data_IF_407758507955
#
_entry.id   IF_407758507955
#
_cell.length_a   1.000
_cell.length_b   1.000
_cell.length_c   1.000
_cell.angle_alpha   90.00
_cell.angle_beta   90.00
_cell.angle_gamma   90.00
#
_symmetry.space_group_name_H-M   'P 1'
#
loop_
_entity.id
_entity.type
_entity.pdbx_description
1 polymer ?
#
# COMPACT_ATOMS: atom_id res chain seq x y z
N UNK A 1 8.48 -71.26 37.51
CA UNK A 1 7.08 -70.05 37.99
C UNK A 1 8.24 -68.28 37.38
N UNK A 2 8.34 -68.15 36.02
CA UNK A 2 9.05 -66.95 35.73
C UNK A 2 7.81 -65.74 34.87
N UNK A 3 7.43 -65.33 35.08
CA UNK A 3 6.47 -64.16 34.78
C UNK A 3 7.20 -62.85 33.97
N UNK A 4 7.50 -62.90 32.27
CA UNK A 4 7.59 -62.35 31.45
C UNK A 4 6.82 -60.97 31.80
N UNK A 5 7.40 -59.89 32.10
CA UNK A 5 6.54 -58.32 32.01
C UNK A 5 6.98 -57.89 30.51
N UNK A 6 5.90 -57.52 29.75
CA UNK A 6 5.57 -56.74 28.53
C UNK A 6 5.77 -55.33 29.05
N UNK A 7 7.34 -54.60 28.94
CA UNK A 7 7.11 -53.12 28.76
C UNK A 7 6.90 -52.58 27.98
N UNK A 8 5.72 -51.56 28.13
CA UNK A 8 5.18 -50.52 27.02
C UNK A 8 5.89 -49.47 26.43
N UNK A 9 6.60 -48.85 25.62
CA UNK A 9 7.45 -48.16 25.36
C UNK A 9 6.45 -47.22 24.55
N UNK A 10 6.01 -45.66 25.23
CA UNK A 10 5.51 -44.33 24.64
C UNK A 10 6.57 -44.43 23.69
N UNK A 11 5.60 -44.24 21.98
CA UNK A 11 6.33 -43.10 21.31
C UNK A 11 6.09 -41.91 21.46
N UNK A 12 7.25 -41.21 22.30
CA UNK A 12 7.24 -39.67 21.87
C UNK A 12 7.27 -39.38 20.34
N UNK A 13 6.06 -39.05 19.94
CA UNK A 13 6.18 -37.89 18.54
C UNK A 13 6.44 -36.92 18.98
N UNK A 14 7.77 -36.18 18.50
CA UNK A 14 8.52 -35.17 18.15
C UNK A 14 7.93 -34.50 16.88
N UNK A 15 6.94 -33.75 17.12
CA UNK A 15 6.29 -32.24 16.29
C UNK A 15 7.71 -31.43 16.09
N UNK A 16 8.46 -31.79 14.98
CA UNK A 16 9.05 -30.40 14.92
C UNK A 16 8.40 -29.52 14.20
N UNK A 17 7.76 -28.63 15.16
CA UNK A 17 7.21 -27.29 14.27
C UNK A 17 8.31 -26.55 13.47
N UNK A 18 8.16 -26.65 12.22
CA UNK A 18 9.13 -26.32 11.20
C UNK A 18 8.86 -24.63 11.69
N UNK A 19 9.59 -24.03 11.98
CA UNK A 19 9.48 -22.48 11.65
C UNK A 19 9.66 -22.20 10.03
N UNK A 20 8.34 -22.17 9.28
CA UNK A 20 8.49 -21.76 8.25
C UNK A 20 9.77 -20.29 7.84
N UNK A 21 10.91 -20.62 7.51
CA UNK A 21 11.41 -19.45 7.55
C UNK A 21 10.72 -18.59 6.21
N UNK A 22 10.68 -17.77 7.16
CA UNK A 22 9.49 -16.98 6.18
C UNK A 22 10.55 -16.35 5.02
N UNK A 23 10.02 -16.00 4.15
CA UNK A 23 10.41 -15.63 2.87
C UNK A 23 11.25 -14.63 2.39
N UNK A 24 12.37 -14.83 1.39
CA UNK A 24 12.88 -14.22 1.32
C UNK A 24 12.45 -13.22 -0.07
N UNK A 25 12.38 -12.08 -0.10
CA UNK A 25 11.63 -11.09 -0.81
C UNK A 25 12.59 -11.25 -2.39
N UNK A 26 12.28 -11.70 -3.60
CA UNK A 26 12.56 -11.37 -4.83
C UNK A 26 13.61 -10.03 -5.17
N UNK A 27 14.29 -10.06 -6.50
CA UNK A 27 14.74 -8.96 -7.01
C UNK A 27 13.70 -7.83 -6.93
N UNK A 28 13.90 -6.63 -6.62
CA UNK A 28 12.77 -5.72 -7.13
C UNK A 28 11.49 -5.71 -6.63
N UNK A 29 10.96 -6.66 -5.81
CA UNK A 29 9.85 -6.49 -5.30
C UNK A 29 9.63 -4.82 -4.79
N UNK A 30 8.45 -4.54 -4.37
CA UNK A 30 8.07 -2.82 -3.66
C UNK A 30 7.10 -3.30 -2.16
N UNK A 31 6.47 -3.83 -2.26
CA UNK A 31 5.55 -4.64 -1.84
C UNK A 31 5.28 -5.98 -1.78
N UNK A 32 3.85 -6.29 -0.88
CA UNK A 32 3.63 -7.23 -0.78
C UNK A 32 1.94 -7.37 -0.82
N UNK A 33 1.23 -8.76 -0.64
CA UNK A 33 -0.05 -9.38 -0.30
C UNK A 33 0.08 -10.20 0.27
N UNK A 34 0.00 -10.12 1.80
CA UNK A 34 -0.05 -10.94 2.84
C UNK A 34 -1.18 -12.31 2.57
N UNK A 35 -1.30 -13.59 2.87
CA UNK A 35 -2.40 -14.51 3.19
C UNK A 35 -3.55 -13.56 3.67
N UNK A 36 -4.49 -14.08 3.03
CA UNK A 36 -5.56 -13.44 3.59
C UNK A 36 -5.99 -14.59 4.45
N UNK A 37 -6.90 -14.19 6.03
CA UNK A 37 -7.60 -15.36 6.43
C UNK A 37 -8.51 -16.25 6.26
N UNK A 38 -9.01 -16.92 6.80
CA UNK A 38 -9.88 -18.42 5.83
C UNK A 38 -11.54 -17.25 5.29
N UNK A 39 -11.60 -17.45 4.49
CA UNK A 39 -13.69 -17.45 4.43
C UNK A 39 -13.73 -15.65 4.52
N UNK A 40 -13.05 -14.95 3.83
CA UNK A 40 -12.44 -13.24 3.80
C UNK A 40 -14.24 -13.06 3.34
N UNK A 41 -14.98 -11.66 3.75
CA UNK A 41 -16.19 -11.20 3.30
C UNK A 41 -15.85 -10.14 2.48
N UNK A 42 -16.69 -9.79 1.61
CA UNK A 42 -16.63 -8.68 0.94
C UNK A 42 -18.06 -7.61 1.41
N UNK A 43 -17.84 -6.97 2.09
CA UNK A 43 -19.26 -6.62 2.88
C UNK A 43 -19.01 -5.02 3.22
N UNK A 44 -17.31 -4.11 2.98
CA UNK A 44 -17.11 -3.01 3.42
C UNK A 44 -16.16 -2.72 4.59
N UNK A 45 -16.53 -4.07 5.63
CA UNK A 45 -15.64 -3.88 6.49
C UNK A 45 -14.25 -4.40 6.58
N UNK A 46 -13.23 -3.42 6.90
CA UNK A 46 -11.80 -4.00 6.83
C UNK A 46 -11.44 -4.70 7.92
N UNK A 47 -12.19 -5.42 9.06
CA UNK A 47 -11.55 -6.14 9.72
C UNK A 47 -11.29 -7.59 9.46
N UNK A 48 -11.19 -7.79 8.20
CA UNK A 48 -10.28 -8.82 7.62
C UNK A 48 -9.07 -8.81 7.13
N UNK A 49 -8.81 -7.62 7.00
CA UNK A 49 -7.57 -6.65 6.66
C UNK A 49 -6.31 -6.81 7.68
N UNK A 50 -6.80 -6.83 8.80
CA UNK A 50 -5.79 -6.23 9.99
C UNK A 50 -4.59 -7.05 10.04
N UNK A 51 -3.62 -6.28 10.09
CA UNK A 51 -2.43 -6.70 9.68
C UNK A 51 -2.08 -7.26 8.45
N UNK A 52 -2.77 -6.84 7.20
CA UNK A 52 -2.37 -7.20 6.01
C UNK A 52 -1.56 -5.69 5.77
N UNK A 53 -0.34 -5.84 5.03
CA UNK A 53 0.42 -5.31 3.85
C UNK A 53 -0.29 -3.89 3.60
N UNK A 54 0.07 -2.63 4.14
CA UNK A 54 -0.27 -1.47 3.58
C UNK A 54 0.50 -0.27 3.00
N UNK A 55 -0.15 -0.01 2.10
CA UNK A 55 0.72 1.21 1.23
C UNK A 55 0.08 2.68 1.97
N UNK A 56 0.19 3.03 2.42
CA UNK A 56 -0.14 4.63 2.60
C UNK A 56 -0.16 5.97 1.82
N UNK A 57 -1.44 6.77 1.55
CA UNK A 57 -1.10 7.41 0.59
C UNK A 57 -1.82 8.70 0.94
N UNK A 58 -1.16 10.38 0.65
CA UNK A 58 -1.74 11.48 0.76
C UNK A 58 -1.35 11.77 2.28
N UNK A 59 -0.99 11.53 3.15
CA UNK A 59 -0.46 11.66 4.50
C UNK A 59 0.04 12.89 4.43
N UNK A 60 0.33 14.15 3.49
CA UNK A 60 0.99 15.27 3.07
C UNK A 60 0.37 16.42 2.76
N UNK A 61 -1.06 16.11 2.44
CA UNK A 61 -1.59 16.68 1.82
C UNK A 61 -2.19 17.82 2.15
N UNK A 62 -2.70 19.17 1.81
CA UNK A 62 -2.90 20.42 2.76
C UNK A 62 -4.28 20.07 3.26
N UNK A 63 -5.16 19.20 2.97
CA UNK A 63 -6.51 18.79 3.56
C UNK A 63 -6.46 17.61 3.94
N UNK A 64 -5.37 17.10 4.77
CA UNK A 64 -4.89 15.70 5.12
C UNK A 64 -5.89 14.81 5.66
N UNK A 65 -6.97 15.87 6.04
CA UNK A 65 -8.11 15.33 6.86
C UNK A 65 -9.26 14.96 5.76
N UNK A 66 -9.18 14.86 4.34
CA UNK A 66 -9.97 14.87 3.58
C UNK A 66 -9.29 14.07 2.02
N UNK A 67 -8.05 13.85 2.25
CA UNK A 67 -7.64 13.20 0.99
C UNK A 67 -6.40 11.70 1.70
N UNK A 68 -5.97 11.83 2.85
CA UNK A 68 -5.61 10.66 3.36
C UNK A 68 -6.58 9.43 2.86
N UNK A 69 -5.75 8.09 2.78
CA UNK A 69 -5.72 6.93 2.11
C UNK A 69 -5.08 6.06 2.58
N UNK A 70 -5.36 4.66 2.82
CA UNK A 70 -4.52 3.60 3.06
C UNK A 70 -5.40 2.10 2.40
N UNK A 71 -4.23 1.49 1.04
CA UNK A 71 -4.48 0.58 0.50
C UNK A 71 -4.03 -0.47 1.36
N UNK A 72 -5.03 -1.66 1.47
CA UNK A 72 -4.31 -2.86 1.74
C UNK A 72 -4.21 -4.12 0.76
N UNK A 73 -3.59 -4.98 0.96
CA UNK A 73 -3.24 -6.15 -0.04
C UNK A 73 -3.69 -7.56 0.51
N UNK A 74 -4.52 -8.01 0.28
CA UNK A 74 -4.04 -10.04 0.76
C UNK A 74 -4.52 -10.86 -0.51
N UNK A 75 -4.12 -12.10 -0.51
CA UNK A 75 -3.90 -12.82 -1.29
C UNK A 75 -4.76 -14.32 -0.40
N UNK A 76 -5.19 -15.40 -1.46
CA UNK A 76 -5.28 -16.91 -0.92
C UNK A 76 -5.31 -17.16 -2.18
N UNK A 77 -5.92 -18.71 -1.91
CA UNK A 77 -5.41 -19.93 -3.29
C UNK A 77 -6.73 -19.49 -4.26
N UNK A 78 -7.91 -18.63 -3.93
CA UNK A 78 -9.25 -18.21 -5.12
C UNK A 78 -8.95 -16.67 -5.56
N UNK A 79 -8.28 -16.17 -4.67
CA UNK A 79 -8.19 -14.75 -5.25
C UNK A 79 -7.24 -13.75 -4.87
N UNK A 80 -6.96 -12.66 -5.28
CA UNK A 80 -6.19 -11.53 -4.92
C UNK A 80 -7.43 -10.54 -4.18
N UNK A 81 -7.32 -10.09 -2.95
CA UNK A 81 -7.64 -9.17 -1.92
C UNK A 81 -7.38 -7.77 -2.21
N UNK A 82 -7.94 -6.42 -2.39
CA UNK A 82 -7.54 -5.32 -2.35
C UNK A 82 -8.48 -4.63 -1.52
N UNK A 83 -8.28 -3.50 -0.10
CA UNK A 83 -9.31 -2.82 0.54
C UNK A 83 -8.71 -1.24 0.67
N UNK A 84 -9.58 -0.25 0.27
CA UNK A 84 -9.45 0.94 0.77
C UNK A 84 -10.09 1.92 1.95
N UNK A 85 -9.35 1.76 2.74
CA UNK A 85 -10.45 3.27 3.82
C UNK A 85 -9.42 4.54 3.50
N UNK A 86 -10.82 5.28 3.52
CA UNK A 86 -10.07 6.96 3.28
C UNK A 86 -10.83 7.99 4.40
N UNK A 87 -10.08 8.90 4.61
CA UNK A 87 -10.59 10.05 4.76
C UNK A 87 -11.18 11.02 3.79
N UNK A 88 -12.58 11.26 3.83
CA UNK A 88 -13.31 11.98 2.66
C UNK A 88 -14.14 12.47 3.21
N UNK A 89 -14.71 13.75 3.41
CA UNK A 89 -15.83 14.27 3.75
C UNK A 89 -16.85 14.41 2.76
N UNK A 90 -16.25 14.42 1.92
CA UNK A 90 -17.42 14.49 -0.26
C UNK A 90 -17.39 13.48 -0.96
N UNK A 91 -17.31 12.22 -0.19
CA UNK A 91 -17.33 10.81 -1.24
C UNK A 91 -18.57 11.10 -2.20
N UNK A 92 -18.17 11.24 -3.83
CA UNK A 92 -18.75 10.83 -5.24
C UNK A 92 -18.33 10.67 -6.01
N UNK A 93 -19.69 9.79 -6.79
CA UNK A 93 -18.71 9.02 -8.03
C UNK A 93 -19.70 9.04 -9.02
N UNK A 94 -20.25 10.57 -9.48
CA UNK A 94 -20.71 11.07 -11.10
C UNK A 94 -20.89 10.33 -12.14
N UNK A 95 -19.95 9.33 -12.56
CA UNK A 95 -19.57 8.77 -13.22
C UNK A 95 -20.19 7.83 -14.14
N UNK A 96 -20.41 7.68 -15.26
CA UNK A 96 -21.02 6.34 -16.12
C UNK A 96 -20.09 5.19 -15.81
N UNK A 97 -20.46 3.89 -15.80
CA UNK A 97 -20.37 3.04 -15.63
C UNK A 97 -19.55 2.40 -16.10
N UNK A 98 -19.04 2.74 -17.00
CA UNK A 98 -17.61 2.67 -18.21
C UNK A 98 -16.75 3.31 -17.90
N UNK A 99 -16.65 4.61 -17.27
CA UNK A 99 -15.94 5.92 -16.64
C UNK A 99 -15.32 6.29 -15.32
N UNK A 100 -15.58 4.68 -14.82
CA UNK A 100 -15.64 5.77 -12.78
C UNK A 100 -14.26 6.31 -12.49
N UNK A 101 -13.51 6.20 -13.71
CA UNK A 101 -12.53 7.02 -12.96
C UNK A 101 -12.51 8.54 -12.94
N UNK A 102 -13.93 9.17 -13.50
CA UNK A 102 -14.38 10.57 -13.64
C UNK A 102 -14.79 10.93 -12.16
N UNK A 103 -14.81 10.18 -11.19
CA UNK A 103 -15.07 10.66 -9.98
C UNK A 103 -14.40 9.93 -8.82
N UNK A 104 -14.79 9.76 -7.28
CA UNK A 104 -14.07 9.23 -6.11
C UNK A 104 -14.01 7.71 -6.77
N UNK A 105 -13.13 7.28 -6.91
CA UNK A 105 -12.66 5.84 -7.19
C UNK A 105 -11.36 5.67 -7.55
N UNK A 106 -10.55 3.96 -7.35
CA UNK A 106 -9.59 3.71 -7.85
C UNK A 106 -10.13 3.13 -9.26
N UNK A 107 -8.39 3.56 -9.81
CA UNK A 107 -7.99 2.74 -11.26
C UNK A 107 -6.97 1.91 -10.69
N UNK A 108 -7.69 0.89 -11.10
CA UNK A 108 -6.42 -1.07 -10.56
C UNK A 108 -5.56 -0.79 -12.06
N UNK A 109 -4.41 -1.80 -11.44
CA UNK A 109 -3.65 -1.96 -12.39
C UNK A 109 -3.05 -3.46 -12.03
N UNK A 110 -3.36 -4.42 -12.35
CA UNK A 110 -2.65 -5.99 -12.60
C UNK A 110 -1.99 -6.56 -13.28
N UNK A 111 -1.05 -7.50 -13.34
CA UNK A 111 -0.41 -7.94 -14.23
C UNK A 111 0.27 -9.18 -13.75
N UNK A 112 -0.80 -10.52 -14.46
CA UNK A 112 -0.31 -12.10 -13.31
C UNK A 112 0.25 -12.39 -14.99
N UNK A 113 0.94 -12.25 -16.12
CA UNK A 113 1.72 -12.92 -16.83
C UNK A 113 3.12 -13.13 -16.53
N UNK A 114 3.49 -14.68 -17.07
CA UNK A 114 4.50 -15.03 -16.73
C UNK A 114 5.43 -15.58 -18.15
N UNK A 115 5.20 -14.77 -19.01
CA UNK A 115 5.58 -14.90 -20.03
C UNK A 115 6.84 -13.67 -20.52
N UNK A 116 7.08 -13.12 -21.36
CA UNK A 116 8.02 -12.18 -21.73
C UNK A 116 7.73 -10.82 -21.51
N UNK A 117 5.74 -10.87 -21.63
CA UNK A 117 5.61 -9.82 -21.49
C UNK A 117 4.68 -9.28 -20.02
N UNK A 118 5.33 -9.94 -19.42
CA UNK A 118 5.12 -9.35 -17.76
C UNK A 118 5.82 -8.52 -17.61
N UNK A 119 4.89 -7.14 -17.46
CA UNK A 119 5.45 -6.01 -16.93
C UNK A 119 5.60 -5.03 -18.04
N UNK A 120 4.88 -5.74 -19.45
CA UNK A 120 5.74 -5.13 -21.04
C UNK A 120 4.75 -4.26 -21.25
N UNK A 121 5.48 -3.36 -22.45
CA UNK A 121 4.82 -2.08 -22.76
C UNK A 121 2.91 -2.06 -22.85
N UNK A 122 2.67 -3.36 -22.85
CA UNK A 122 1.17 -3.20 -23.57
C UNK A 122 0.10 -3.48 -22.35
N UNK A 123 -0.78 -3.32 -22.39
CA UNK A 123 -2.20 -3.73 -21.79
C UNK A 123 -2.54 -5.16 -22.73
N UNK A 124 -3.62 -6.01 -22.09
CA UNK A 124 -4.00 -7.43 -22.89
C UNK A 124 -4.18 -8.65 -21.89
N UNK A 125 -4.39 -9.83 -22.20
CA UNK A 125 -4.90 -11.27 -21.44
C UNK A 125 -4.05 -10.99 -20.43
N UNK A 126 -4.05 -11.38 -18.97
CA UNK A 126 -3.44 -11.28 -17.73
C UNK A 126 -3.27 -10.29 -17.73
N UNK A 127 -3.29 -9.02 -18.20
CA UNK A 127 -2.73 -7.32 -17.59
C UNK A 127 -3.85 -6.68 -17.70
N UNK A 128 -4.52 -5.77 -16.67
CA UNK A 128 -5.63 -5.27 -16.48
C UNK A 128 -5.55 -3.83 -16.35
N UNK A 129 -6.52 -3.10 -16.82
CA UNK A 129 -6.56 -2.12 -16.41
C UNK A 129 -7.87 -1.90 -16.31
N UNK A 130 -8.55 -1.85 -15.01
CA UNK A 130 -9.65 -1.78 -14.12
C UNK A 130 -10.11 -0.66 -13.30
N UNK A 131 -11.39 -0.44 -13.03
CA UNK A 131 -11.78 0.50 -12.27
C UNK A 131 -13.18 -0.34 -10.83
N UNK A 132 -12.99 0.42 -10.06
CA UNK A 132 -13.61 0.09 -8.73
C UNK A 132 -13.82 1.32 -7.58
N UNK A 133 -15.22 1.41 -7.34
CA UNK A 133 -15.48 2.34 -6.59
C UNK A 133 -16.86 1.80 -5.75
N UNK A 134 -16.68 2.54 -4.22
CA UNK A 134 -18.12 2.33 -3.03
C UNK A 134 -18.93 2.99 -4.01
N UNK A 135 -19.10 3.78 -4.50
CA UNK A 135 -19.95 4.86 -4.54
C UNK A 135 -20.57 4.87 -6.14
N UNK A 136 -22.06 5.95 -5.79
CA UNK A 136 -23.13 5.84 -7.41
C UNK A 136 -23.63 7.19 -6.56
N UNK A 137 -23.06 8.68 -7.50
CA UNK A 137 -23.45 9.88 -7.15
C UNK A 137 -22.54 9.99 -5.21
N UNK A 138 -23.51 10.62 -4.23
CA UNK A 138 -22.99 10.10 -3.31
C UNK A 138 -23.53 8.50 -2.03
N UNK A 139 -24.23 8.34 -3.14
CA UNK A 139 -24.81 6.69 -2.66
C UNK A 139 -23.70 5.66 -2.27
N UNK A 140 -23.45 5.00 -1.45
CA UNK A 140 -22.62 3.51 -1.03
C UNK A 140 -23.62 2.56 -2.10
N UNK A 141 -23.27 2.53 -3.46
CA UNK A 141 -23.09 1.64 -4.03
C UNK A 141 -22.32 1.32 -4.86
N UNK A 142 -21.73 0.10 -4.33
CA UNK A 142 -20.97 0.01 -4.56
C UNK A 142 -20.35 -0.74 -6.59
N UNK A 143 -19.36 -0.44 -7.47
CA UNK A 143 -19.36 -0.92 -8.92
C UNK A 143 -18.10 -0.83 -9.44
N UNK A 144 -17.72 -1.74 -10.55
CA UNK A 144 -16.60 -2.22 -10.80
C UNK A 144 -16.95 -1.85 -12.61
N UNK A 145 -15.64 -1.38 -13.50
CA UNK A 145 -15.66 -1.76 -14.51
C UNK A 145 -14.32 -2.49 -15.51
N UNK A 146 -14.62 -2.68 -16.29
CA UNK A 146 -12.87 -2.87 -17.65
C UNK A 146 -12.92 -1.70 -18.07
N UNK A 147 -11.45 -1.23 -18.06
CA UNK A 147 -11.13 -0.25 -19.26
C UNK A 147 -12.08 -0.48 -20.87
N UNK A 148 -12.59 0.50 -20.97
CA UNK A 148 -12.99 0.81 -22.24
C UNK A 148 -11.73 0.05 -23.32
N UNK A 149 -11.83 -0.71 -24.09
CA UNK A 149 -10.65 -0.80 -25.40
C UNK A 149 -9.76 -2.09 -24.59
N UNK A 150 -10.05 -2.20 -23.55
CA UNK A 150 -9.29 -3.51 -22.49
C UNK A 150 -9.94 -4.72 -21.84
N UNK A 151 -11.92 -4.91 -22.57
CA UNK A 151 -12.67 -5.51 -21.75
C UNK A 151 -12.10 -7.10 -22.40
N UNK A 152 -11.48 -7.44 -23.20
CA UNK A 152 -10.86 -9.22 -23.09
C UNK A 152 -9.80 -9.56 -22.45
N UNK A 153 -9.04 -8.48 -21.31
CA UNK A 153 -8.27 -8.49 -20.89
C UNK A 153 -8.44 -9.81 -19.31
N UNK A 154 -9.40 -9.95 -19.14
CA UNK A 154 -10.24 -10.95 -18.19
C UNK A 154 -11.43 -10.89 -18.24
N UNK A 155 -12.31 -12.11 -17.88
CA UNK A 155 -13.55 -12.50 -18.55
C UNK A 155 -15.22 -11.49 -16.99
N UNK A 156 -13.96 -11.22 -16.04
CA UNK A 156 -14.54 -10.45 -14.73
C UNK A 156 -15.77 -10.95 -14.24
N UNK A 157 -15.23 -12.62 -13.65
CA UNK A 157 -16.41 -13.20 -13.09
C UNK A 157 -16.03 -13.48 -11.84
N UNK A 158 -17.07 -13.80 -10.75
CA UNK A 158 -16.50 -13.44 -9.79
C UNK A 158 -16.17 -12.14 -9.03
N UNK A 159 -16.08 -10.77 -9.74
CA UNK A 159 -15.54 -9.54 -9.06
C UNK A 159 -16.36 -9.36 -8.08
N UNK A 160 -16.14 -9.12 -6.60
CA UNK A 160 -17.18 -8.44 -5.83
C UNK A 160 -16.53 -7.36 -5.46
N UNK A 161 -17.47 -6.25 -5.03
CA UNK A 161 -17.29 -4.72 -4.52
C UNK A 161 -18.21 -4.44 -3.45
N UNK A 162 -17.56 -3.81 -2.35
CA UNK A 162 -18.48 -3.74 -1.36
C UNK A 162 -18.11 -2.34 -0.81
N UNK A 163 -18.53 -1.65 0.09
CA UNK A 163 -18.98 -0.37 0.56
C UNK A 163 -19.47 0.12 2.31
N UNK A 164 -18.59 0.75 2.91
CA UNK A 164 -19.34 1.04 4.33
C UNK A 164 -18.32 2.31 4.65
N UNK A 165 -19.71 3.37 4.82
CA UNK A 165 -19.90 4.59 5.68
C UNK A 165 -18.75 4.53 6.92
N UNK A 166 -17.70 5.28 7.35
CA UNK A 166 -16.98 5.10 8.78
C UNK A 166 -16.95 6.93 9.17
N UNK A 167 -17.13 7.02 10.08
CA UNK A 167 -17.64 8.48 11.00
C UNK A 167 -16.07 9.41 10.06
N UNK A 168 -15.23 8.94 9.70
CA UNK A 168 -14.06 9.84 8.79
C UNK A 168 -13.78 9.64 7.23
N UNK A 169 -14.53 9.26 6.30
CA UNK A 169 -14.93 8.55 5.28
C UNK A 169 -15.49 7.22 5.08
N UNK A 170 -14.78 6.35 4.08
CA UNK A 170 -15.28 5.05 3.84
C UNK A 170 -14.12 3.74 4.04
N UNK A 171 -14.76 2.77 3.80
CA UNK A 171 -13.87 1.34 3.66
C UNK A 171 -14.64 0.62 2.26
N UNK A 172 -14.19 0.19 1.63
CA UNK A 172 -14.11 -0.30 0.34
C UNK A 172 -13.30 -0.97 0.02
N UNK A 173 -13.97 -2.50 -0.41
CA UNK A 173 -13.60 -3.63 -0.08
C UNK A 173 -13.36 -3.90 -1.73
N UNK A 174 -12.71 -4.93 -2.59
CA UNK A 174 -12.46 -5.56 -3.75
C UNK A 174 -11.49 -6.83 -3.63
N UNK A 175 -12.80 -7.40 -4.34
CA UNK A 175 -12.08 -9.12 -4.90
C UNK A 175 -12.12 -9.49 -5.94
N UNK A 176 -10.87 -10.44 -6.66
CA UNK A 176 -10.48 -10.45 -7.74
C UNK A 176 -10.04 -11.98 -7.99
N UNK A 177 -11.06 -12.90 -8.39
CA UNK A 177 -10.43 -14.45 -8.36
C UNK A 177 -9.78 -14.58 -9.08
N UNK A 178 -8.78 -15.48 -9.05
CA UNK A 178 -7.24 -15.98 -10.12
C UNK A 178 -8.07 -16.64 -11.24
N UNK A 179 -9.35 -17.24 -10.93
CA UNK A 179 -9.55 -17.76 -11.94
C UNK A 179 -10.24 -16.95 -13.50
N UNK A 180 -10.10 -15.29 -13.59
CA UNK A 180 -9.79 -14.53 -14.17
C UNK A 180 -8.66 -14.51 -15.22
N UNK A 181 -7.72 -15.25 -14.86
CA UNK A 181 -6.19 -15.02 -15.43
C UNK A 181 -5.75 -16.36 -15.44
N UNK A 182 -6.12 -16.67 -17.50
CA UNK A 182 -5.78 -17.83 -18.02
C UNK A 182 -4.30 -18.57 -17.27
N UNK A 183 -3.97 -19.80 -16.95
CA UNK A 183 -2.79 -20.73 -16.81
C UNK A 183 -2.61 -19.68 -15.50
N UNK A 184 -2.57 -18.55 -14.64
CA UNK A 184 -1.82 -17.90 -13.53
C UNK A 184 -2.64 -19.32 -12.53
N UNK A 185 -1.21 -19.15 -11.38
CA UNK A 185 -1.76 -20.02 -10.07
C UNK A 185 -1.51 -19.19 -9.02
N UNK A 186 -1.99 -19.12 -8.31
CA UNK A 186 -1.27 -18.25 -6.82
C UNK A 186 -0.35 -19.44 -6.05
N UNK A 187 0.81 -18.88 -5.50
CA UNK A 187 1.33 -19.70 -4.69
C UNK A 187 2.36 -18.38 -3.96
N UNK A 188 2.61 -19.22 -2.64
CA UNK A 188 3.45 -18.71 -1.40
C UNK A 188 5.09 -18.05 -2.73
N UNK A 189 5.10 -16.83 -2.25
CA UNK A 189 6.42 -16.20 -2.90
C UNK A 189 6.37 -15.73 -4.73
N UNK A 190 5.18 -16.35 -5.01
CA UNK A 190 4.61 -15.64 -6.49
C UNK A 190 4.63 -13.83 -6.38
N UNK A 191 5.52 -13.96 -7.64
CA UNK A 191 5.88 -12.22 -7.77
C UNK A 191 4.57 -11.79 -8.90
N UNK A 192 3.46 -10.80 -8.76
CA UNK A 192 2.49 -10.13 -9.27
C UNK A 192 3.02 -8.76 -9.55
N UNK A 193 2.39 -8.09 -10.80
CA UNK A 193 2.40 -6.48 -10.48
C UNK A 193 1.10 -5.92 -10.79
N UNK A 194 1.46 -4.79 -9.46
CA UNK A 194 0.64 -3.96 -8.97
C UNK A 194 1.46 -2.59 -9.24
N UNK A 195 -0.38 -1.74 -9.34
CA UNK A 195 -0.15 -0.28 -8.81
C UNK A 195 -1.69 -0.10 -8.72
N UNK A 196 -2.10 0.98 -7.74
CA UNK A 196 -3.30 1.70 -7.90
C UNK A 196 -3.26 3.09 -7.73
N UNK A 197 -4.75 3.67 -8.14
CA UNK A 197 -4.58 5.08 -8.48
C UNK A 197 -5.71 5.30 -7.95
N UNK A 198 -5.88 6.19 -6.52
CA UNK A 198 -6.75 6.65 -5.93
C UNK A 198 -7.18 8.11 -6.75
N UNK A 199 -8.56 8.09 -7.38
CA UNK A 199 -8.97 9.54 -8.08
C UNK A 199 -9.67 10.34 -6.77
N UNK A 200 -10.21 11.66 -6.35
CA UNK A 200 -10.74 12.38 -5.75
C UNK A 200 -11.86 13.28 -6.88
N UNK A 201 -13.05 13.52 -5.72
CA UNK A 201 -14.02 14.14 -6.86
C UNK A 201 -14.68 15.45 -6.12
N UNK A 202 -14.34 15.39 -4.83
CA UNK A 202 -15.17 16.67 -3.63
C UNK A 202 -16.58 16.97 -4.15
N UNK A 203 -17.44 16.34 -4.73
CA UNK A 203 -18.63 16.00 -5.05
C UNK A 203 -18.90 16.44 -5.78
N UNK A 204 -18.50 16.00 -7.12
CA UNK A 204 -18.26 16.20 -8.45
C UNK A 204 -17.20 15.42 -9.37
N UNK A 205 -17.39 16.40 -10.54
CA UNK A 205 -15.80 15.97 -11.13
C UNK A 205 -14.56 15.71 -10.64
N UNK A 206 -13.53 14.56 -11.22
CA UNK A 206 -12.36 14.47 -10.61
C UNK A 206 -11.65 15.18 -10.46
N UNK A 207 -10.73 16.07 -9.11
CA UNK A 207 -9.85 16.67 -8.96
C UNK A 207 -8.21 16.47 -8.78
N UNK A 208 -8.21 15.26 -7.94
CA UNK A 208 -7.10 15.26 -8.03
C UNK A 208 -6.49 13.33 -8.15
N UNK A 209 -5.47 12.65 -8.22
CA UNK A 209 -5.07 11.85 -8.49
C UNK A 209 -3.62 11.19 -7.90
N UNK A 210 -3.91 9.97 -7.26
CA UNK A 210 -2.64 9.85 -6.62
C UNK A 210 -2.33 8.25 -6.38
N UNK A 211 -0.97 7.96 -6.58
CA UNK A 211 -0.33 6.46 -6.61
C UNK A 211 0.49 5.79 -5.66
N UNK A 212 -0.08 4.54 -5.45
CA UNK A 212 0.37 4.00 -4.00
C UNK A 212 1.84 3.39 -4.50
N UNK A 213 2.20 3.21 -5.62
CA UNK A 213 3.51 2.63 -5.50
C UNK A 213 4.02 3.05 -7.56
N UNK A 214 3.58 3.72 -8.12
CA UNK A 214 4.11 3.69 -9.48
C UNK A 214 3.52 5.11 -9.75
N UNK A 215 3.63 5.59 -10.97
CA UNK A 215 3.50 7.17 -11.17
C UNK A 215 2.02 7.18 -12.73
N UNK A 216 1.84 8.36 -13.49
CA UNK A 216 1.23 8.41 -14.30
C UNK A 216 1.31 7.70 -15.43
N UNK A 217 2.61 6.69 -15.92
CA UNK A 217 3.23 5.92 -16.33
C UNK A 217 2.17 4.43 -15.97
N UNK A 218 1.42 3.96 -15.09
CA UNK A 218 1.44 3.10 -14.96
C UNK A 218 -0.16 3.16 -15.45
N UNK A 219 -0.91 4.49 -16.15
CA UNK A 219 -2.14 4.59 -16.92
C UNK A 219 -1.98 3.93 -18.14
N UNK A 220 -0.59 4.28 -18.39
CA UNK A 220 -0.04 3.88 -19.86
C UNK A 220 0.06 2.20 -20.21
N UNK A 221 1.26 1.80 -19.28
CA UNK A 221 1.99 0.61 -19.44
C UNK A 221 2.38 0.00 -18.17
N UNK A 222 1.81 -1.45 -18.55
CA UNK A 222 2.12 -2.56 -17.13
C UNK A 222 4.18 -2.19 -16.76
N UNK A 223 4.70 -1.80 -17.85
CA UNK A 223 5.98 -1.53 -17.40
C UNK A 223 5.99 -1.05 -16.29
N UNK A 224 5.57 0.48 -15.67
CA UNK A 224 5.15 0.99 -14.88
C UNK A 224 4.82 0.36 -13.47
N UNK A 225 4.30 -0.81 -13.26
CA UNK A 225 3.43 -1.26 -12.00
C UNK A 225 4.66 -1.90 -11.22
N UNK A 226 4.34 -2.04 -10.17
CA UNK A 226 5.66 -2.28 -9.07
C UNK A 226 5.02 -3.82 -8.95
N UNK A 227 6.83 -4.58 -8.65
CA UNK A 227 6.81 -6.23 -8.48
C UNK A 227 6.24 -6.16 -7.06
N UNK A 228 5.18 -7.20 -6.85
CA UNK A 228 4.33 -7.69 -5.29
C UNK A 228 4.44 -8.77 -5.20
N UNK A 229 4.98 -9.15 -3.98
CA UNK A 229 4.85 -10.65 -3.40
C UNK A 229 3.57 -10.97 -3.18
N UNK A 230 3.60 -12.51 -2.74
CA UNK A 230 2.80 -13.12 -2.04
C UNK A 230 3.79 -13.72 -1.15
N UNK A 231 3.34 -13.34 0.19
CA UNK A 231 3.89 -13.74 1.04
C UNK A 231 2.50 -14.17 2.60
N UNK A 232 3.29 -14.97 3.26
CA UNK A 232 2.25 -15.62 4.61
C UNK A 232 1.91 -14.06 4.96
N UNK A 233 2.53 -13.52 5.56
CA UNK A 233 2.59 -12.14 6.55
C UNK A 233 3.64 -11.59 6.04
N UNK A 234 3.63 -10.12 7.05
CA UNK A 234 4.44 -9.23 6.40
C UNK A 234 5.72 -9.48 8.16
N UNK A 235 6.79 -9.34 7.94
CA UNK A 235 7.69 -9.68 8.63
C UNK A 235 9.13 -8.37 8.90
N UNK A 236 9.22 -8.15 10.25
CA UNK A 236 10.33 -6.75 10.29
C UNK A 236 11.61 -7.40 8.80
N UNK A 237 12.13 -8.23 8.33
CA UNK A 237 12.99 -8.16 7.89
C UNK A 237 12.39 -7.86 5.97
N UNK A 238 10.94 -8.12 5.56
CA UNK A 238 10.24 -6.75 4.88
C UNK A 238 10.55 -5.57 4.80
N UNK A 239 10.93 -4.97 6.15
CA UNK A 239 10.70 -3.56 5.61
C UNK A 239 12.04 -3.29 5.12
N UNK A 240 13.42 -3.52 5.12
CA UNK A 240 14.45 -3.32 4.15
C UNK A 240 14.16 -3.10 2.75
N UNK A 241 13.31 -3.50 2.45
CA UNK A 241 12.77 -4.13 0.49
C UNK A 241 11.40 -2.81 0.66
N UNK A 242 10.84 -2.87 1.53
CA UNK A 242 9.37 -2.60 1.41
C UNK A 242 9.15 -1.21 2.35
N UNK A 243 10.04 -0.18 2.99
CA UNK A 243 9.64 0.44 3.78
C UNK A 243 9.22 1.62 3.48
N UNK A 244 10.09 1.94 2.13
CA UNK A 244 9.94 3.17 1.21
C UNK A 244 7.91 3.39 0.56
N UNK A 245 7.56 2.52 0.58
CA UNK A 245 5.77 1.78 0.27
C UNK A 245 5.09 2.16 1.46
N UNK A 246 5.44 1.52 2.57
CA UNK A 246 5.32 1.32 3.51
C UNK A 246 4.85 2.46 4.66
N UNK A 247 6.14 3.43 4.44
CA UNK A 247 6.10 4.40 5.41
C UNK A 247 6.76 5.61 4.37
N UNK A 248 5.81 6.13 3.08
CA UNK A 248 6.31 6.84 2.23
C UNK A 248 6.96 8.42 3.37
N UNK A 249 7.88 9.25 2.65
CA UNK A 249 8.50 10.45 2.90
C UNK A 249 8.06 11.47 2.14
N UNK A 250 8.10 13.13 3.07
CA UNK A 250 8.02 14.13 2.08
C UNK A 250 9.05 14.81 2.88
N UNK A 251 9.45 15.85 2.41
CA UNK A 251 10.06 17.36 3.17
C UNK A 251 9.63 18.56 2.69
N UNK A 252 9.52 19.55 3.84
CA UNK A 252 8.76 20.69 3.36
C UNK A 252 9.05 21.76 3.65
N UNK A 253 9.28 22.84 3.51
CA UNK A 253 9.53 24.26 4.28
C UNK A 253 8.37 25.08 3.88
N UNK A 254 7.43 25.37 4.95
CA UNK A 254 6.63 26.40 4.78
C UNK A 254 7.07 27.50 4.34
N UNK A 255 6.07 28.35 3.48
CA UNK A 255 6.41 29.91 2.83
C UNK A 255 6.63 30.65 4.11
N UNK A 256 5.50 30.76 5.45
CA UNK A 256 5.18 31.68 6.57
C UNK A 256 5.75 30.83 7.54
N UNK A 257 6.99 31.37 8.09
CA UNK A 257 7.39 31.18 9.41
C UNK A 257 7.20 32.32 10.10
N UNK A 258 7.06 31.73 11.80
CA UNK A 258 6.95 32.78 12.07
C UNK A 258 8.72 32.98 12.73
N UNK A 259 9.31 32.00 13.04
CA UNK A 259 10.67 31.95 13.40
C UNK A 259 11.90 31.70 12.13
N UNK A 260 13.09 31.59 12.50
CA UNK A 260 14.18 31.11 11.36
C UNK A 260 13.49 29.95 10.40
N UNK A 261 13.75 30.01 9.15
CA UNK A 261 13.15 28.72 8.24
C UNK A 261 13.52 27.36 8.88
N UNK A 262 12.66 26.96 8.62
CA UNK A 262 13.17 25.44 8.99
C UNK A 262 12.49 24.50 7.87
N UNK A 263 12.83 23.46 7.94
CA UNK A 263 12.33 22.61 7.38
C UNK A 263 11.66 21.36 8.27
N UNK A 264 10.63 20.95 7.74
CA UNK A 264 10.08 19.46 8.42
C UNK A 264 10.60 18.03 7.54
N UNK A 265 10.58 17.31 7.77
CA UNK A 265 10.89 15.89 7.53
C UNK A 265 9.38 15.28 8.14
N UNK A 266 8.56 14.93 7.07
CA UNK A 266 7.19 13.79 7.52
C UNK A 266 7.59 12.27 6.86
N UNK A 267 6.91 11.63 7.65
CA UNK A 267 6.47 10.15 7.10
C UNK A 267 5.33 9.75 7.49
N UNK A 268 4.58 8.68 6.98
CA UNK A 268 3.65 7.80 6.70
C UNK A 268 3.83 7.06 8.09
N UNK A 269 2.94 6.15 9.21
CA UNK A 269 3.22 5.27 9.90
C UNK A 269 2.05 4.62 9.44
N UNK A 270 2.63 2.96 8.68
CA UNK A 270 1.32 2.12 8.53
C UNK A 270 0.39 1.68 9.41
N UNK A 271 -0.79 1.74 9.52
CA UNK A 271 -1.82 0.82 9.71
C UNK A 271 -1.41 -0.04 10.45
N UNK A 272 -1.94 -1.01 11.70
CA UNK A 272 -1.27 -2.39 12.39
C UNK A 272 -0.57 -2.56 12.32
N UNK A 273 1.03 -1.55 11.82
CA UNK A 273 2.73 -1.94 11.65
C UNK A 273 3.32 -0.64 12.32
N UNK A 274 2.73 0.12 13.08
CA UNK A 274 3.11 1.14 13.73
C UNK A 274 3.99 0.91 15.13
N UNK A 275 2.96 0.04 15.58
CA UNK A 275 3.41 -0.33 17.06
C UNK A 275 4.66 -1.20 16.44
N UNK A 276 4.99 -1.67 16.22
CA UNK A 276 6.44 -2.22 15.80
C UNK A 276 7.69 -1.33 15.37
N UNK A 277 7.42 0.26 15.35
CA UNK A 277 8.71 1.29 14.97
C UNK A 277 8.74 1.88 16.88
N UNK A 278 9.83 1.60 17.02
CA UNK A 278 10.13 2.11 18.39
C UNK A 278 10.78 3.62 18.21
N UNK A 279 11.71 3.69 17.25
CA UNK A 279 12.05 5.07 17.08
C UNK A 279 12.18 5.35 14.97
N UNK A 280 12.04 6.59 14.64
CA UNK A 280 12.61 7.07 13.79
C UNK A 280 13.74 8.09 13.69
N UNK A 281 14.30 8.15 12.98
CA UNK A 281 15.39 9.56 12.97
C UNK A 281 15.23 10.31 11.45
N UNK A 282 15.19 11.11 10.84
CA UNK A 282 15.54 12.14 9.78
C UNK A 282 17.43 12.23 10.12
N UNK A 283 17.68 11.52 8.64
CA UNK A 283 19.38 11.59 8.93
C UNK A 283 19.71 12.62 7.59
N UNK A 284 20.11 13.56 7.64
CA UNK A 284 20.91 14.51 6.46
C UNK A 284 22.32 14.42 6.45
N UNK A 285 22.16 14.31 4.81
CA UNK A 285 23.85 13.54 4.64
C UNK A 285 24.18 15.14 3.21
N UNK A 286 25.18 15.42 3.04
CA UNK A 286 25.82 16.13 2.09
C UNK A 286 26.14 15.29 0.48
N UNK A 287 26.05 15.18 0.02
CA UNK A 287 26.29 14.56 -1.72
C UNK A 287 27.19 14.03 -1.67
N UNK A 288 28.43 14.31 -0.85
CA UNK A 288 29.56 12.48 -0.59
C UNK A 288 28.92 11.76 0.59
N UNK A 289 27.93 11.73 1.03
CA UNK A 289 27.53 10.70 2.14
C UNK A 289 27.81 11.13 3.90
N UNK A 290 28.24 12.73 3.85
CA UNK A 290 29.14 12.87 5.17
C UNK A 290 27.51 13.59 5.89
N UNK A 291 27.27 12.29 7.45
CA UNK A 291 26.41 12.95 7.97
C UNK A 291 26.43 15.10 8.13
N UNK A 292 25.17 15.36 8.13
CA UNK A 292 24.96 17.10 8.69
C UNK A 292 23.84 17.13 9.84
N UNK A 293 23.59 16.00 10.18
CA UNK A 293 22.59 16.05 11.02
C UNK A 293 21.66 15.08 11.26
N UNK A 294 21.24 14.55 12.66
CA UNK A 294 19.77 13.54 12.89
C UNK A 294 18.92 14.29 13.83
N UNK A 295 17.72 13.99 13.33
CA UNK A 295 16.77 14.39 13.99
C UNK A 295 15.47 13.67 14.28
N UNK A 296 15.53 13.06 15.51
CA UNK A 296 13.99 12.26 16.33
C UNK A 296 12.80 12.76 15.71
N UNK A 297 12.38 11.81 15.24
CA UNK A 297 10.82 12.20 14.45
C UNK A 297 9.77 11.93 16.03
N UNK A 298 8.80 13.09 15.81
CA UNK A 298 7.66 12.51 16.70
C UNK A 298 6.22 12.10 16.00
N UNK A 299 5.45 11.39 16.60
CA UNK A 299 4.41 10.96 16.17
C UNK A 299 3.38 11.91 16.33
N UNK A 300 2.19 12.32 14.94
CA UNK A 300 0.99 13.31 15.35
C UNK A 300 0.43 12.09 14.70
N UNK A 301 -0.87 12.41 15.14
CA UNK A 301 -1.96 11.60 15.00
C UNK A 301 -3.19 12.67 13.58
N UNK A 302 -3.50 12.02 12.66
CA UNK A 302 -4.21 12.51 11.60
C UNK A 302 -5.56 12.52 12.18
N UNK A 303 -6.27 11.39 12.37
CA UNK A 303 -7.36 10.43 12.99
C UNK A 303 -6.88 9.31 13.43
N UNK A 304 -7.42 9.46 15.12
CA UNK A 304 -7.12 7.71 15.63
C UNK A 304 -8.30 6.74 15.10
N UNK A 305 -9.59 7.56 14.99
CA UNK A 305 -10.78 6.47 14.06
C UNK A 305 -10.07 5.49 13.25
N UNK A 306 -9.42 5.92 12.57
CA UNK A 306 -9.19 5.70 10.90
C UNK A 306 -7.67 5.38 10.93
N UNK A 307 -7.28 5.31 11.67
CA UNK A 307 -5.67 5.09 12.02
C UNK A 307 -4.40 5.42 11.30
N UNK A 308 -4.93 6.74 11.32
CA UNK A 308 -3.63 7.77 10.44
C UNK A 308 -2.76 8.37 11.06
N UNK A 309 -1.95 8.19 10.78
CA UNK A 309 -0.72 8.47 11.66
C UNK A 309 0.44 9.01 10.97
N UNK A 310 1.35 10.15 11.46
CA UNK A 310 2.61 10.33 10.70
C UNK A 310 3.72 10.59 11.47
N UNK A 311 4.86 10.61 11.62
CA UNK A 311 5.87 11.02 12.64
C UNK A 311 6.66 12.49 11.62
N UNK A 312 6.68 13.09 12.49
CA UNK A 312 7.45 14.75 12.11
C UNK A 312 9.01 14.99 12.61
N UNK A 313 9.83 15.69 12.16
CA UNK A 313 10.87 15.91 12.69
C UNK A 313 11.63 17.40 11.81
N UNK A 314 11.80 18.17 12.76
CA UNK A 314 12.39 19.65 12.00
C UNK A 314 14.06 20.05 12.50
N UNK A 315 14.70 20.73 11.13
CA UNK A 315 15.87 21.02 11.67
C UNK A 315 15.77 22.57 10.84
N UNK A 316 16.77 23.31 11.22
CA UNK A 316 16.97 24.29 10.32
C UNK A 316 17.37 24.37 9.35
N UNK A 317 16.99 25.19 8.29
CA UNK A 317 17.11 24.96 6.71
C UNK A 317 18.36 25.31 6.62
N UNK A 318 19.26 26.11 6.94
CA UNK A 318 20.92 26.71 7.16
C UNK A 318 21.74 25.24 7.56
N UNK A 319 21.66 23.98 8.14
CA UNK A 319 22.10 22.89 8.44
C UNK A 319 22.51 22.43 6.95
N UNK A 320 21.36 22.51 5.48
CA UNK A 320 21.36 21.91 4.29
C UNK A 320 20.48 22.88 3.54
N UNK A 321 21.94 23.37 2.58
CA UNK A 321 21.65 24.29 1.36
C UNK A 321 20.71 23.57 0.36
N UNK A 322 19.61 24.07 -0.04
CA UNK A 322 18.73 23.48 -1.00
C UNK A 322 19.07 23.02 -2.30
N UNK A 323 19.15 21.70 -2.58
CA UNK A 323 20.20 20.70 -3.93
C UNK A 323 21.38 19.88 -3.50
N UNK A 324 21.58 20.74 -1.98
CA UNK A 324 23.10 20.01 -1.79
C UNK A 324 22.89 18.79 -0.99
N UNK A 325 21.85 18.21 -0.74
CA UNK A 325 21.68 16.75 0.84
C UNK A 325 20.87 15.90 -0.01
N UNK A 326 21.26 14.98 1.01
CA UNK A 326 20.21 13.73 1.01
C UNK A 326 19.02 13.82 2.32
N UNK A 327 17.80 13.74 2.46
CA UNK A 327 16.90 13.36 3.56
C UNK A 327 16.65 12.03 3.49
N UNK A 328 16.96 11.18 4.80
CA UNK A 328 16.76 9.90 4.69
C UNK A 328 16.50 9.23 6.57
N UNK A 329 14.43 9.02 6.51
CA UNK A 329 14.65 8.49 7.89
C UNK A 329 14.90 6.66 7.50
N UNK A 330 15.58 7.09 8.50
CA UNK A 330 15.46 5.45 9.15
C UNK A 330 14.42 5.01 10.20
N UNK A 331 13.84 3.94 10.44
CA UNK A 331 12.98 3.03 11.19
C UNK A 331 13.73 2.29 11.76
N UNK A 332 13.49 2.36 12.96
CA UNK A 332 13.79 1.14 14.15
C UNK A 332 13.07 0.62 14.71
N UNK A 333 13.18 -0.69 15.46
CA UNK A 333 12.21 -1.08 16.23
C UNK A 333 12.18 -0.93 17.52
N UNK A 334 11.36 -1.60 18.19
CA UNK A 334 11.67 -1.40 19.94
C UNK A 334 12.60 -1.94 20.08
N UNK A 335 13.78 -2.65 19.90
CA UNK A 335 15.08 -3.17 20.31
C UNK A 335 16.22 -1.80 19.85
N UNK A 336 15.80 -1.53 18.97
CA UNK A 336 16.92 -0.15 18.70
C UNK A 336 17.62 -1.22 17.15
N UNK A 337 16.97 -1.62 16.59
CA UNK A 337 17.41 -2.57 15.70
C UNK A 337 16.87 -2.19 14.15
N UNK A 338 17.65 -1.69 13.07
CA UNK A 338 17.25 -0.87 12.07
C UNK A 338 16.84 -1.83 11.25
N UNK A 339 15.01 -1.39 10.65
CA UNK A 339 14.09 -2.04 10.01
C UNK A 339 14.21 -1.59 8.70
N UNK A 340 14.05 -0.48 8.32
CA UNK A 340 14.78 0.41 7.05
C UNK A 340 15.11 1.70 6.59
N UNK A 341 15.41 2.02 5.60
CA UNK A 341 15.02 3.39 5.23
C UNK A 341 14.01 3.78 4.13
N UNK A 342 13.94 4.89 4.00
CA UNK A 342 12.97 5.76 3.44
C UNK A 342 13.92 7.13 2.83
N UNK A 343 13.69 7.25 1.78
CA UNK A 343 13.76 8.68 1.08
C UNK A 343 12.65 9.40 0.38
N UNK A 344 12.67 10.51 0.27
CA UNK A 344 11.67 10.76 -0.96
C UNK A 344 11.41 10.61 -1.86
N UNK A 345 10.14 10.30 -2.67
CA UNK A 345 9.65 9.79 -4.01
C UNK A 345 10.85 10.61 -5.09
N UNK A 346 10.56 10.57 -5.99
CA UNK A 346 11.40 11.50 -7.08
C UNK A 346 9.91 11.58 -7.83
N UNK A 347 9.18 10.88 -8.16
CA UNK A 347 7.63 11.12 -8.17
C UNK A 347 6.56 12.27 -7.70
N UNK A 348 6.47 13.24 -7.78
CA UNK A 348 5.07 13.30 -7.07
C UNK A 348 3.92 12.18 -6.93
N UNK A 349 3.77 12.20 -5.95
CA UNK A 349 2.61 11.48 -5.35
C UNK A 349 1.03 11.80 -6.10
N UNK A 350 1.05 13.35 -5.99
CA UNK A 350 -0.09 14.17 -6.38
C UNK A 350 0.14 14.57 -7.86
N UNK A 351 -0.80 14.61 -8.85
CA UNK A 351 -1.01 14.62 -10.12
C UNK A 351 -2.21 15.94 -10.10
N UNK A 352 -1.97 17.75 -10.40
CA UNK A 352 -2.67 18.33 -10.68
C UNK A 352 -2.57 18.53 -12.18
N UNK A 353 -3.94 18.14 -13.20
CA UNK A 353 -3.86 18.26 -14.42
C UNK A 353 -3.48 19.50 -15.00
N UNK A 354 -2.51 20.21 -15.40
CA UNK A 354 -1.93 21.38 -15.92
C UNK A 354 -0.91 21.28 -14.89
N UNK A 355 0.36 20.71 -14.46
CA UNK A 355 1.52 21.29 -13.97
C UNK A 355 2.58 20.19 -14.93
#
# INVERSE_FOLDING_TARGET
MIALRVGWLGLILVVLGGSAAAEELAPGVRGLATRAPAGVKIDGDLADFRGAFCTPINYFHPQVKDRAAQFFYMWDDTAFYAALRTLDTRPFNGAPDNRLWEGDGVEWYFDTRRDDHFRGLTWGPGAVHMYWTGYKQADLTPRWCLRPGYLDAIPGQGIEVAARATEFGSEVEFKLPWANFAGYRPALGEVIAVDAELCYSDGGPRVDRFFAYGSPLSVQQPASLAKVQLVEKLEPRHWKQCAAVLAPLRCDTPWNQPTKALVTGQIALPPDHADQLGRIVFRLTDLAGATLGEYAAERKTIDERGRFYRAEAQWPSDVAAPGQHHVTAILYDRAGQELGRVAPRLVSVGMRPGY
#
